data_IF_773868096957
#
_entry.id   IF_773868096957
#
_cell.length_a   1.000
_cell.length_b   1.000
_cell.length_c   1.000
_cell.angle_alpha   90.00
_cell.angle_beta   90.00
_cell.angle_gamma   90.00
#
_symmetry.space_group_name_H-M   'P 1'
#
loop_
_entity.id
_entity.type
_entity.pdbx_description
1 polymer ?
#
# COMPACT_ATOMS: atom_id res chain seq x y z
N UNK A 1 16.47 -21.79 -13.94
CA UNK A 1 14.52 -21.21 -13.26
C UNK A 1 14.06 -22.05 -11.66
N UNK A 2 14.44 -21.45 -10.81
CA UNK A 2 13.81 -22.10 -9.77
C UNK A 2 12.41 -22.35 -9.41
N UNK A 3 11.99 -23.03 -9.14
CA UNK A 3 10.64 -23.14 -9.19
C UNK A 3 9.75 -22.11 -7.98
N UNK A 4 9.12 -21.24 -7.78
CA UNK A 4 8.45 -20.88 -6.62
C UNK A 4 7.73 -21.63 -6.13
N UNK A 5 7.60 -22.46 -4.61
CA UNK A 5 6.91 -23.12 -3.88
C UNK A 5 5.50 -22.38 -3.51
N UNK A 6 5.60 -20.92 -3.58
CA UNK A 6 4.86 -20.05 -3.00
C UNK A 6 4.18 -18.75 -4.00
N UNK A 7 2.95 -18.91 -4.41
CA UNK A 7 2.52 -17.70 -4.87
C UNK A 7 2.19 -16.13 -3.96
N UNK A 8 2.96 -15.70 -3.89
CA UNK A 8 2.85 -14.58 -2.96
C UNK A 8 3.17 -13.27 -3.68
N UNK A 9 3.22 -12.34 -2.88
CA UNK A 9 3.24 -10.67 -3.46
C UNK A 9 4.91 -10.45 -2.39
N UNK A 10 5.41 -9.41 -3.43
CA UNK A 10 6.21 -8.01 -2.85
C UNK A 10 5.12 -7.89 -2.45
N UNK A 11 5.40 -6.93 -0.95
CA UNK A 11 4.60 -5.80 -0.79
C UNK A 11 5.44 -4.63 0.58
N UNK A 12 5.10 -3.42 0.13
CA UNK A 12 5.41 -2.34 1.18
C UNK A 12 4.07 -1.58 1.31
N UNK A 13 3.81 -1.57 2.73
CA UNK A 13 2.94 -1.10 3.31
C UNK A 13 3.53 0.16 3.90
N UNK A 14 2.76 1.61 3.17
CA UNK A 14 3.34 2.95 3.98
C UNK A 14 1.82 4.22 3.88
N UNK A 15 2.45 4.94 5.12
CA UNK A 15 1.55 6.43 5.11
C UNK A 15 2.28 7.68 5.25
N UNK A 16 1.91 8.44 4.28
CA UNK A 16 2.77 9.16 3.77
C UNK A 16 1.97 10.86 3.53
N UNK A 17 2.17 11.90 3.38
CA UNK A 17 1.45 13.25 3.26
C UNK A 17 1.57 13.10 1.55
N UNK A 18 0.66 13.93 1.49
CA UNK A 18 -0.16 14.12 0.55
C UNK A 18 0.72 15.06 -0.76
N UNK A 19 1.83 15.84 0.15
CA UNK A 19 3.09 15.92 -1.28
C UNK A 19 4.04 15.06 -1.67
N UNK A 20 4.20 14.40 -0.04
CA UNK A 20 5.11 13.10 -0.62
C UNK A 20 4.79 12.17 -1.49
N UNK A 21 3.37 11.59 -1.36
CA UNK A 21 2.90 11.04 -2.24
C UNK A 21 2.97 11.39 -4.21
N UNK A 22 2.61 12.51 -4.02
CA UNK A 22 2.88 13.34 -5.05
C UNK A 22 4.24 13.45 -5.50
N UNK A 23 5.32 13.56 -5.13
CA UNK A 23 6.81 13.61 -5.52
C UNK A 23 6.99 12.19 -5.85
N UNK A 24 6.00 11.38 -5.28
CA UNK A 24 6.24 9.40 -5.27
C UNK A 24 5.55 9.83 -7.11
N UNK A 25 4.50 9.98 -7.15
CA UNK A 25 3.64 9.95 -8.68
C UNK A 25 4.46 10.53 -9.55
N UNK A 26 5.38 11.31 -9.42
CA UNK A 26 6.36 11.74 -10.69
C UNK A 26 6.98 10.41 -11.15
N UNK A 27 7.58 9.91 -10.19
CA UNK A 27 8.08 8.67 -10.81
C UNK A 27 7.37 7.58 -12.06
N UNK A 28 6.07 7.39 -11.78
CA UNK A 28 4.60 7.16 -12.47
C UNK A 28 4.79 7.95 -14.34
N UNK A 29 4.40 9.02 -13.59
CA UNK A 29 4.72 9.74 -15.33
C UNK A 29 5.57 9.79 -16.00
N UNK A 30 7.31 9.64 -15.54
CA UNK A 30 8.10 9.55 -16.14
C UNK A 30 8.38 8.20 -17.37
N UNK A 31 7.45 7.08 -16.28
CA UNK A 31 7.32 5.69 -17.07
C UNK A 31 6.00 5.68 -17.12
N UNK A 32 5.56 7.03 -17.54
CA UNK A 32 3.51 7.12 -18.57
C UNK A 32 3.04 5.57 -17.97
N UNK A 33 2.80 5.73 -16.60
CA UNK A 33 2.19 4.77 -16.12
C UNK A 33 0.52 5.15 -15.86
N UNK A 34 -0.34 4.27 -16.14
CA UNK A 34 -1.62 4.15 -16.42
C UNK A 34 -2.49 3.89 -14.85
N UNK A 35 -3.49 4.86 -13.95
CA UNK A 35 -4.12 4.27 -13.06
C UNK A 35 -5.47 3.37 -13.55
N UNK A 36 -5.83 2.42 -13.29
CA UNK A 36 -6.88 1.60 -13.87
C UNK A 36 -7.25 1.42 -12.60
N UNK A 37 -9.06 1.42 -12.19
CA UNK A 37 -9.43 1.34 -11.42
C UNK A 37 -10.17 -0.20 -11.59
N UNK A 38 -10.04 -1.16 -10.17
CA UNK A 38 -10.09 -2.57 -10.99
C UNK A 38 -11.36 -2.90 -10.44
N UNK A 39 -12.21 -2.66 -11.46
CA UNK A 39 -13.71 -2.18 -11.75
C UNK A 39 -14.35 -2.99 -12.79
N UNK A 40 -15.31 -3.10 -13.08
CA UNK A 40 -16.03 -3.80 -14.60
C UNK A 40 -15.73 -2.69 -15.48
N UNK A 41 -15.83 -1.32 -15.10
CA UNK A 41 -15.87 -0.12 -16.26
C UNK A 41 -14.29 -0.17 -16.12
N UNK A 42 -12.66 -1.14 -15.95
CA UNK A 42 -11.75 -0.44 -16.00
C UNK A 42 -11.66 1.22 -15.96
N UNK A 43 -11.89 1.99 -15.12
CA UNK A 43 -11.90 3.70 -15.43
C UNK A 43 -10.70 4.11 -15.16
N UNK A 44 -9.71 4.60 -16.30
CA UNK A 44 -8.58 5.13 -16.05
C UNK A 44 -8.81 6.76 -15.81
N UNK A 45 -7.74 6.46 -14.37
CA UNK A 45 -7.17 7.87 -13.92
C UNK A 45 -6.21 8.39 -14.09
N UNK A 46 -5.70 9.89 -14.60
CA UNK A 46 -4.62 10.20 -14.86
C UNK A 46 -3.90 10.51 -13.02
N UNK A 47 -2.25 10.49 -12.53
CA UNK A 47 -1.91 11.06 -11.41
C UNK A 47 -2.94 12.52 -10.61
N UNK A 48 -3.19 13.58 -11.47
CA UNK A 48 -4.09 14.51 -10.58
C UNK A 48 -5.31 13.92 -9.86
N UNK A 49 -5.64 13.09 -10.63
CA UNK A 49 -7.05 12.39 -10.21
C UNK A 49 -6.90 11.33 -9.05
N UNK A 50 -5.47 10.71 -9.16
CA UNK A 50 -5.26 9.47 -8.27
C UNK A 50 -4.36 10.36 -6.42
N UNK A 51 -3.85 11.44 -7.00
CA UNK A 51 -3.79 12.64 -6.15
C UNK A 51 -4.76 12.96 -5.26
N UNK A 52 -5.93 13.41 -5.99
CA UNK A 52 -7.01 14.21 -4.92
C UNK A 52 -7.75 12.89 -4.29
N UNK A 53 -7.97 11.56 -5.24
CA UNK A 53 -8.91 10.74 -3.94
C UNK A 53 -7.41 10.46 -3.41
N UNK A 54 -6.04 10.30 -2.75
CA UNK A 54 -5.24 10.49 -2.14
C UNK A 54 -5.26 11.33 -0.93
N UNK A 55 -5.33 12.40 -1.32
CA UNK A 55 -5.47 13.72 -0.47
C UNK A 55 -6.84 13.31 0.46
N UNK A 56 -8.11 12.72 0.11
CA UNK A 56 -9.42 12.67 0.43
C UNK A 56 -9.11 11.87 1.11
N UNK A 57 -8.58 10.80 1.13
CA UNK A 57 -8.25 9.54 1.99
C UNK A 57 -6.93 9.97 3.32
N UNK A 58 -5.99 10.80 3.37
CA UNK A 58 -5.12 10.85 4.27
C UNK A 58 -6.00 11.96 4.64
N UNK A 59 -6.55 12.85 4.65
CA UNK A 59 -7.32 14.16 5.52
C UNK A 59 -8.80 13.76 5.81
N UNK A 60 -9.24 12.38 5.58
CA UNK A 60 -10.10 11.87 6.62
C UNK A 60 -9.89 11.16 7.54
N UNK A 61 -8.69 10.44 7.67
CA UNK A 61 -7.61 10.14 8.89
C UNK A 61 -7.09 11.18 9.70
N UNK A 62 -5.94 11.88 9.08
CA UNK A 62 -5.63 13.06 9.82
C UNK A 62 -6.93 14.33 10.21
N UNK A 63 -7.57 14.17 9.85
CA UNK A 63 -8.20 15.40 10.49
C UNK A 63 -8.84 15.32 11.94
N UNK A 64 -9.28 16.58 12.72
CA UNK A 64 -9.51 16.46 14.41
C UNK A 64 -10.90 15.56 14.67
N UNK A 65 -11.84 15.29 13.31
CA UNK A 65 -13.01 14.69 14.04
C UNK A 65 -13.27 13.79 13.07
N UNK A 66 -13.96 12.96 12.89
CA UNK A 66 -14.33 11.94 12.01
C UNK A 66 -15.11 11.94 11.53
N UNK A 67 -15.50 12.18 9.93
CA UNK A 67 -16.23 12.02 9.32
C UNK A 67 -17.68 11.19 9.43
N UNK A 68 -18.76 11.41 9.67
CA UNK A 68 -19.92 10.46 9.60
C UNK A 68 -20.10 9.80 8.45
N UNK A 69 -20.59 8.96 7.73
CA UNK A 69 -21.14 8.30 6.57
C UNK A 69 -20.20 8.46 5.69
N UNK A 70 -18.93 8.48 5.75
CA UNK A 70 -17.81 8.65 4.71
C UNK A 70 -16.39 7.54 4.64
N UNK A 71 -16.18 6.83 3.92
CA UNK A 71 -15.27 5.83 4.28
C UNK A 71 -14.43 6.28 2.95
N UNK A 72 -12.86 6.41 2.84
CA UNK A 72 -12.34 6.82 1.85
C UNK A 72 -12.01 5.68 1.42
N UNK A 73 -12.02 5.05 -0.15
CA UNK A 73 -11.52 4.26 -0.66
C UNK A 73 -10.44 4.58 -1.67
N UNK A 74 -9.31 3.95 -1.88
CA UNK A 74 -8.11 3.62 -3.13
C UNK A 74 -8.04 2.54 -3.64
N UNK A 75 -7.87 2.04 -4.70
CA UNK A 75 -7.11 1.74 -5.11
C UNK A 75 -7.24 1.57 -7.04
N UNK A 76 -5.71 0.88 -7.42
CA UNK A 76 -5.50 1.42 -8.62
C UNK A 76 -4.68 -0.29 -9.18
N UNK A 77 -5.22 -0.63 -10.38
CA UNK A 77 -3.99 -1.40 -11.10
C UNK A 77 -3.42 -0.43 -11.85
N UNK A 78 -1.87 -0.17 -11.42
CA UNK A 78 -1.07 0.63 -12.04
C UNK A 78 -0.48 -0.39 -13.46
N UNK A 79 -0.63 -0.11 -14.55
CA UNK A 79 -0.01 -0.29 -15.77
C UNK A 79 1.31 0.35 -16.44
N UNK A 80 1.83 -0.60 -16.60
CA UNK A 80 3.22 0.23 -17.60
C UNK A 80 3.68 -0.32 -18.63
N UNK A 81 3.70 -0.02 -19.73
CA UNK A 81 4.18 -0.20 -20.77
C UNK A 81 5.65 -0.26 -20.72
N UNK A 82 6.40 -1.61 -20.92
CA UNK A 82 8.21 -1.71 -20.99
C UNK A 82 8.28 -2.19 -21.88
N UNK A 83 9.08 -2.16 -22.80
CA UNK A 83 9.38 -2.95 -24.08
C UNK A 83 8.43 -3.97 -24.42
N UNK A 84 7.21 -3.42 -25.40
CA UNK A 84 6.45 -3.72 -26.07
C UNK A 84 5.48 -4.63 -25.13
N UNK A 85 5.48 -5.40 -23.87
CA UNK A 85 5.00 -5.92 -23.32
C UNK A 85 4.17 -4.85 -22.18
N UNK A 86 3.15 -5.13 -21.16
CA UNK A 86 1.81 -4.65 -20.72
C UNK A 86 2.27 -5.04 -19.24
N UNK A 87 2.44 -4.33 -18.30
CA UNK A 87 2.72 -5.02 -17.36
C UNK A 87 2.63 -3.99 -16.02
N UNK A 88 2.53 -4.59 -14.71
CA UNK A 88 1.89 -3.39 -13.31
C UNK A 88 2.39 -4.50 -11.91
N UNK A 89 1.68 -3.62 -11.34
CA UNK A 89 1.06 -3.79 -9.86
C UNK A 89 0.22 -3.02 -8.92
N UNK A 90 0.12 -3.33 -7.96
CA UNK A 90 -1.33 -2.54 -7.83
C UNK A 90 -0.94 -1.59 -5.97
N UNK A 91 -1.46 -0.70 -6.10
CA UNK A 91 -1.67 -0.12 -5.00
C UNK A 91 -3.14 0.37 -5.28
N UNK A 92 -3.36 0.20 -3.37
CA UNK A 92 -4.41 0.05 -2.59
C UNK A 92 -4.43 0.66 -1.10
N UNK A 93 -5.34 1.45 -0.33
CA UNK A 93 -5.47 1.19 0.78
C UNK A 93 -5.70 0.10 1.07
N UNK A 94 -5.13 -0.01 2.89
CA UNK A 94 -5.33 -1.28 3.46
C UNK A 94 -5.15 -0.38 5.24
N UNK A 95 -5.99 -1.58 5.99
CA UNK A 95 -5.88 -1.04 7.19
C UNK A 95 -4.80 -1.48 8.25
N UNK A 96 -4.64 -1.10 9.23
CA UNK A 96 -3.95 -1.63 10.43
C UNK A 96 -4.95 -2.01 11.64
N UNK A 97 -5.38 -3.47 12.06
CA UNK A 97 -5.46 -3.33 13.37
C UNK A 97 -4.73 -3.17 14.20
N UNK A 98 -5.46 -2.75 15.15
CA UNK A 98 -4.83 -2.79 16.62
C UNK A 98 -5.40 -3.04 17.93
N UNK A 99 -5.10 -3.91 18.97
CA UNK A 99 -5.86 -3.85 20.43
C UNK A 99 -6.78 -2.89 21.26
N UNK A 100 -7.79 -2.58 21.63
CA UNK A 100 -8.18 -1.86 22.19
C UNK A 100 -8.94 -2.51 23.56
N UNK A 101 -8.40 -2.09 24.66
CA UNK A 101 -8.98 -2.63 25.70
C UNK A 101 -9.99 -4.10 25.69
N UNK A 102 -8.29 -5.12 25.71
CA UNK A 102 -8.84 -6.46 25.60
C UNK A 102 -9.93 -6.75 24.11
N UNK A 103 -10.18 -5.98 23.15
CA UNK A 103 -10.74 -6.34 22.30
C UNK A 103 -10.18 -5.86 21.05
N UNK A 104 -10.42 -6.03 19.84
CA UNK A 104 -9.87 -4.97 18.79
C UNK A 104 -10.49 -3.65 18.49
N UNK A 105 -10.03 -2.82 18.13
CA UNK A 105 -10.51 -2.04 17.44
C UNK A 105 -11.45 -1.91 16.49
N UNK A 106 -12.70 -1.27 16.20
CA UNK A 106 -13.77 -0.93 15.40
C UNK A 106 -13.12 -0.62 13.91
N UNK A 107 -12.39 0.58 14.22
CA UNK A 107 -11.92 1.20 13.35
C UNK A 107 -9.81 0.88 13.34
N UNK A 108 -9.34 1.15 11.93
CA UNK A 108 -8.04 0.83 11.56
C UNK A 108 -7.37 2.35 11.25
N UNK A 109 -5.83 2.13 11.29
CA UNK A 109 -5.28 2.92 10.86
C UNK A 109 -4.99 2.67 9.72
N UNK A 110 -4.51 3.67 8.96
CA UNK A 110 -4.68 3.83 7.47
C UNK A 110 -3.23 3.37 7.14
N UNK A 111 -3.35 2.88 5.81
CA UNK A 111 -1.89 2.80 5.10
C UNK A 111 -2.30 2.46 3.38
N UNK A 112 -1.49 2.59 2.26
CA UNK A 112 -1.18 2.38 1.45
C UNK A 112 -0.48 1.12 1.08
N UNK A 113 -0.72 -0.54 0.19
CA UNK A 113 -0.21 -1.01 0.22
C UNK A 113 0.42 -0.92 -1.23
N UNK A 114 1.49 -1.10 -1.83
CA UNK A 114 2.01 -1.68 -2.86
C UNK A 114 2.30 -2.70 -3.01
N UNK A 115 1.97 -3.36 -4.06
CA UNK A 115 1.88 -5.09 -4.23
C UNK A 115 2.48 -5.87 -5.76
N UNK A 116 3.52 -5.90 -6.11
CA UNK A 116 3.88 -6.93 -6.97
C UNK A 116 3.52 -8.04 -7.13
N UNK A 117 3.13 -9.66 -7.77
CA UNK A 117 2.99 -10.71 -8.02
C UNK A 117 4.04 -11.17 -7.69
N UNK A 118 4.60 -11.93 -6.57
CA UNK A 118 6.27 -13.20 -6.85
C UNK A 118 6.18 -14.27 -8.21
N UNK A 119 5.35 -14.58 -8.63
CA UNK A 119 4.96 -15.79 -9.35
C UNK A 119 4.40 -15.30 -11.13
N UNK A 120 5.19 -15.97 -11.82
CA UNK A 120 4.57 -15.32 -13.17
C UNK A 120 4.12 -16.87 -13.69
N UNK A 121 2.75 -16.91 -14.07
CA UNK A 121 1.95 -18.06 -14.23
C UNK A 121 3.02 -19.20 -15.71
N UNK A 122 2.72 -19.56 -15.85
CA UNK A 122 3.48 -20.58 -16.91
C UNK A 122 2.07 -21.75 -17.39
N UNK A 123 1.51 -21.91 -18.63
CA UNK A 123 0.74 -22.83 -18.73
C UNK A 123 1.79 -23.77 -19.60
N UNK A 124 1.74 -25.37 -19.12
CA UNK A 124 1.95 -26.06 -19.53
C UNK A 124 0.84 -27.63 -19.95
N UNK A 125 1.62 -28.24 -21.17
CA UNK A 125 0.95 -29.61 -21.23
C UNK A 125 1.52 -31.00 -21.58
N UNK A 126 1.28 -31.95 -20.91
CA UNK A 126 1.83 -33.00 -20.96
C UNK A 126 0.45 -34.48 -21.30
N UNK A 127 1.59 -35.16 -21.05
CA UNK A 127 0.92 -36.69 -20.90
C UNK A 127 -0.50 -36.94 -20.21
N UNK A 128 -0.17 -36.13 -19.07
CA UNK A 128 -1.79 -36.39 -18.24
C UNK A 128 -2.54 -35.05 -18.31
N UNK A 129 -2.45 -34.53 -19.50
CA UNK A 129 -3.25 -32.58 -19.82
C UNK A 129 -2.54 -31.81 -18.74
N UNK A 130 -2.87 -30.84 -19.20
CA UNK A 130 -2.91 -28.94 -19.04
C UNK A 130 -3.05 -29.12 -17.40
N UNK A 131 -1.43 -28.27 -17.02
CA UNK A 131 -1.44 -28.04 -15.55
C UNK A 131 -0.52 -26.49 -16.03
N UNK A 132 -0.02 -25.87 -14.54
CA UNK A 132 0.61 -24.47 -14.36
C UNK A 132 1.36 -25.01 -13.45
N UNK A 133 2.55 -23.87 -13.67
CA UNK A 133 3.37 -23.32 -12.72
C UNK A 133 3.77 -22.09 -12.66
N UNK A 134 4.47 -22.00 -11.34
CA UNK A 134 4.84 -20.29 -11.13
C UNK A 134 5.99 -20.48 -11.08
N UNK A 135 6.58 -19.68 -12.37
CA UNK A 135 8.44 -18.83 -12.02
C UNK A 135 8.33 -17.82 -11.55
N UNK A 136 9.42 -17.02 -11.53
CA UNK A 136 10.08 -15.89 -10.72
C UNK A 136 9.77 -14.77 -11.65
N UNK A 137 8.55 -13.86 -11.40
CA UNK A 137 8.43 -12.71 -12.17
C UNK A 137 9.97 -11.74 -12.58
N UNK A 138 10.80 -11.82 -11.46
CA UNK A 138 11.89 -11.29 -11.77
C UNK A 138 12.55 -11.74 -13.19
N UNK A 139 12.34 -13.12 -13.13
CA UNK A 139 13.19 -13.62 -14.41
C UNK A 139 12.24 -13.34 -15.80
N UNK A 140 10.94 -12.84 -15.50
CA UNK A 140 10.26 -13.15 -16.74
C UNK A 140 9.74 -11.59 -17.28
N UNK A 141 9.80 -10.50 -16.23
CA UNK A 141 9.43 -9.12 -15.75
C UNK A 141 10.34 -8.30 -15.25
N UNK A 142 11.84 -8.62 -15.65
CA UNK A 142 12.66 -8.11 -14.72
C UNK A 142 12.20 -6.53 -14.46
N UNK A 143 12.16 -5.77 -15.44
CA UNK A 143 11.55 -4.16 -15.89
C UNK A 143 10.73 -3.89 -15.06
N UNK A 144 9.51 -4.56 -14.91
CA UNK A 144 8.27 -4.57 -13.75
C UNK A 144 9.18 -4.58 -12.53
N UNK A 145 9.57 -5.71 -11.83
CA UNK A 145 10.20 -5.54 -10.77
C UNK A 145 11.49 -4.80 -10.47
N UNK A 146 11.62 -3.88 -11.58
CA UNK A 146 13.02 -2.91 -11.13
C UNK A 146 12.12 -1.90 -10.68
N UNK A 147 11.49 -1.68 -11.20
CA UNK A 147 10.44 -0.44 -11.29
C UNK A 147 9.21 -0.18 -9.76
N UNK A 148 8.84 -1.30 -9.41
CA UNK A 148 8.60 -1.93 -8.15
C UNK A 148 9.55 -1.43 -7.10
N UNK A 149 10.42 -1.79 -7.24
CA UNK A 149 11.97 -1.72 -6.23
C UNK A 149 11.98 -0.34 -6.10
N UNK A 150 12.44 0.52 -7.67
CA UNK A 150 12.33 2.14 -7.50
C UNK A 150 11.35 2.84 -7.08
N UNK A 151 10.25 2.39 -6.85
CA UNK A 151 9.27 3.08 -5.87
C UNK A 151 9.35 2.70 -4.48
N UNK A 152 9.56 1.20 -4.42
CA UNK A 152 9.75 1.01 -3.13
C UNK A 152 10.96 1.80 -2.09
N UNK A 153 11.91 1.36 -2.74
CA UNK A 153 12.97 2.64 -2.29
C UNK A 153 13.07 3.70 -2.21
N UNK A 154 12.37 4.24 -2.74
CA UNK A 154 12.08 6.01 -3.27
C UNK A 154 11.12 6.28 -1.70
N UNK A 155 10.22 5.19 -1.70
CA UNK A 155 9.73 5.41 -0.26
C UNK A 155 10.26 4.55 1.39
N UNK A 156 10.87 4.58 1.02
CA UNK A 156 12.18 3.91 2.26
C UNK A 156 12.86 4.65 2.70
N UNK A 157 13.56 5.54 1.74
CA UNK A 157 14.63 6.95 1.94
C UNK A 157 14.01 8.00 2.90
N UNK A 158 13.17 7.82 3.27
CA UNK A 158 12.26 9.07 3.71
C UNK A 158 11.29 8.89 4.81
N UNK A 159 10.59 7.69 5.05
CA UNK A 159 10.24 6.65 5.85
C UNK A 159 10.62 5.80 6.82
N UNK A 160 10.09 5.85 7.92
CA UNK A 160 10.83 4.77 9.33
C UNK A 160 9.62 3.98 9.70
N UNK A 161 9.41 3.05 10.11
CA UNK A 161 8.58 1.77 10.22
C UNK A 161 8.17 2.33 11.60
N UNK A 162 6.60 2.42 11.40
CA UNK A 162 5.15 2.79 12.37
C UNK A 162 5.70 2.15 13.39
N UNK A 163 5.79 2.87 14.54
CA UNK A 163 5.43 2.38 16.56
C UNK A 163 4.51 3.08 16.84
N UNK A 164 3.64 2.77 17.97
CA UNK A 164 2.56 3.39 18.48
C UNK A 164 2.78 1.89 19.41
N UNK A 165 1.69 3.20 20.83
CA UNK A 165 0.97 1.61 21.81
C UNK A 165 -0.42 2.31 21.65
N UNK A 166 -0.68 0.86 22.27
CA UNK A 166 -2.50 1.10 22.24
C UNK A 166 -2.80 0.59 23.54
N UNK A 167 -4.27 1.11 24.26
CA UNK A 167 -4.28 0.78 25.39
C UNK A 167 -4.88 -0.70 25.31
N UNK A 168 -4.11 -1.47 25.87
CA UNK A 168 -4.44 -2.96 27.00
C UNK A 168 -5.49 -2.99 27.84
N UNK A 169 -5.78 -4.39 28.45
CA UNK A 169 -6.46 -4.45 29.44
C UNK A 169 -6.14 -3.72 31.10
N UNK A 170 -4.37 -3.90 30.99
CA UNK A 170 -3.73 -3.80 31.77
C UNK A 170 -2.83 -2.20 31.91
N UNK A 171 -2.91 -2.22 30.78
CA UNK A 171 -1.02 -1.42 30.61
C UNK A 171 -1.14 -1.06 28.74
N UNK A 172 -0.54 -0.25 28.43
CA UNK A 172 -0.18 0.52 27.22
C UNK A 172 0.50 -0.48 26.21
N UNK A 173 0.11 -1.13 25.39
CA UNK A 173 0.85 -2.37 24.23
C UNK A 173 1.31 -2.21 23.11
N UNK A 174 2.68 -2.02 22.49
CA UNK A 174 3.56 -1.16 22.06
C UNK A 174 2.69 -2.32 20.49
N UNK A 175 2.88 -1.84 19.45
CA UNK A 175 2.57 -1.93 18.21
C UNK A 175 3.66 -2.04 17.10
N UNK A 176 3.71 -3.20 16.37
CA UNK A 176 5.14 -3.38 15.62
C UNK A 176 4.54 -3.24 14.17
N UNK A 177 3.78 -2.95 13.64
CA UNK A 177 3.07 -3.14 11.99
C UNK A 177 4.45 -3.09 11.19
N UNK A 178 4.19 -3.58 10.18
CA UNK A 178 4.99 -3.71 9.08
C UNK A 178 4.69 -2.44 8.17
N UNK A 179 4.69 -1.26 8.41
CA UNK A 179 4.16 -0.20 8.04
C UNK A 179 5.17 0.98 8.09
N UNK A 180 5.11 1.50 6.89
CA UNK A 180 6.67 2.64 7.01
C UNK A 180 5.69 4.04 7.31
N UNK A 181 6.00 5.34 7.89
CA UNK A 181 5.51 5.94 8.04
C UNK A 181 6.24 7.57 7.82
N UNK A 182 6.17 8.56 6.84
CA UNK A 182 6.96 9.52 6.99
C UNK A 182 6.95 10.28 8.53
N UNK A 183 7.91 11.17 8.57
CA UNK A 183 7.87 12.18 10.00
C UNK A 183 6.66 13.24 10.17
N UNK A 184 6.08 13.58 8.55
CA UNK A 184 5.48 14.75 8.46
C UNK A 184 4.19 13.80 8.86
N UNK A 185 3.41 12.89 8.37
CA UNK A 185 2.35 11.84 8.54
C UNK A 185 2.14 11.53 9.83
N UNK A 186 3.36 11.09 10.29
CA UNK A 186 3.78 11.00 12.72
C UNK A 186 2.80 12.51 13.13
N UNK A 187 3.52 13.21 12.60
CA UNK A 187 2.82 14.67 13.13
C UNK A 187 1.82 14.99 13.20
N UNK A 188 0.90 14.94 12.08
CA UNK A 188 -0.45 14.51 11.82
C UNK A 188 -1.27 13.87 12.16
N UNK A 189 -1.23 12.60 11.90
CA UNK A 189 -1.91 11.48 12.93
C UNK A 189 -1.74 11.53 13.83
N UNK A 190 -0.65 12.21 14.90
CA UNK A 190 -1.16 11.28 16.45
C UNK A 190 -2.09 12.51 16.85
N UNK A 191 -2.45 13.71 16.24
CA UNK A 191 -3.80 14.69 16.70
C UNK A 191 -5.35 14.23 16.52
N UNK A 192 -5.26 13.51 15.53
CA UNK A 192 -6.19 12.99 14.54
C UNK A 192 -6.99 12.43 15.45
N UNK A 193 -8.49 12.12 14.99
CA UNK A 193 -9.74 11.78 15.43
C UNK A 193 -9.65 10.05 15.85
N UNK A 194 -8.62 9.43 15.31
CA UNK A 194 -8.58 8.10 15.24
C UNK A 194 -7.57 7.82 16.88
N UNK A 195 -6.39 8.91 16.67
CA UNK A 195 -5.69 8.62 17.88
C UNK A 195 -6.22 8.99 19.18
N UNK A 196 -7.07 9.81 19.08
CA UNK A 196 -8.00 10.70 20.17
C UNK A 196 -9.33 9.81 20.77
N UNK A 197 -9.72 9.30 19.58
CA UNK A 197 -10.73 7.99 19.83
C UNK A 197 -10.26 6.78 20.38
N UNK A 198 -9.36 6.28 20.16
CA UNK A 198 -8.57 5.26 21.13
C UNK A 198 -7.30 5.45 21.92
N UNK A 199 -7.05 6.58 21.99
CA UNK A 199 -5.53 6.80 22.87
C UNK A 199 -4.57 6.42 22.67
N UNK A 200 -4.53 6.81 21.09
CA UNK A 200 -3.11 6.15 21.26
C UNK A 200 -1.78 6.93 20.80
N UNK A 201 -0.89 6.70 21.24
CA UNK A 201 0.38 7.27 21.41
C UNK A 201 1.54 7.00 20.39
N UNK A 202 1.66 7.51 19.56
CA UNK A 202 3.02 7.62 18.82
C UNK A 202 4.35 7.12 19.68
N UNK A 203 5.18 6.24 19.18
CA UNK A 203 6.50 5.89 19.83
C UNK A 203 7.39 6.93 18.99
N UNK A 204 7.69 7.94 18.69
CA UNK A 204 8.60 8.83 17.94
C UNK A 204 9.81 8.06 18.63
N UNK A 205 10.71 7.90 18.38
CA UNK A 205 12.71 8.05 18.76
C UNK A 205 12.94 8.92 18.47
#
# INVERSE_FOLDING_TARGET
MDRLKHSGFYKLKFFITPDEFKSLLALFEQKRAKFIRPSYDQTQYDTNQVLEGYEQFYHFFTAAEKREGYHPYLAYSVLITLDQHNSGFFVKNEGIHFPYVGQWAEDELPCITLSLPKGFQINLEDEKGKYYIYEDIREHLPLTYAFYEEVASGVKKFTNLLRFSAPGVDAMQEQKPSVRVSQRAVNELKDSWIFNKYSLVMNTK
#
